data_IF_226340787128
#
_entry.id   IF_226340787128
#
_cell.length_a   1.000
_cell.length_b   1.000
_cell.length_c   1.000
_cell.angle_alpha   90.00
_cell.angle_beta   90.00
_cell.angle_gamma   90.00
#
_symmetry.space_group_name_H-M   'P 1'
#
loop_
_entity.id
_entity.type
_entity.pdbx_description
1 polymer ?
#
# COMPACT_ATOMS: atom_id res chain seq x y z
N UNK A 1 35.24 -40.65 -22.55
CA UNK A 1 33.59 -40.18 -22.29
C UNK A 1 33.92 -39.06 -21.75
N UNK A 2 33.17 -37.71 -22.28
CA UNK A 2 33.19 -35.97 -21.63
C UNK A 2 31.83 -35.81 -20.99
N UNK A 3 31.94 -36.20 -19.60
CA UNK A 3 30.62 -35.50 -19.09
C UNK A 3 30.23 -34.38 -18.79
N UNK A 4 29.31 -34.00 -19.24
CA UNK A 4 28.61 -33.02 -19.97
C UNK A 4 28.46 -31.69 -18.14
N UNK A 5 28.56 -30.82 -17.43
CA UNK A 5 28.80 -30.24 -17.01
C UNK A 5 26.98 -29.64 -16.93
N UNK A 6 26.47 -29.87 -15.83
CA UNK A 6 25.31 -29.26 -15.20
C UNK A 6 25.13 -28.25 -14.94
N UNK A 7 25.34 -26.91 -16.03
CA UNK A 7 25.03 -25.85 -15.14
C UNK A 7 23.84 -25.51 -14.77
N UNK A 8 23.60 -25.59 -13.56
CA UNK A 8 22.80 -25.04 -12.95
C UNK A 8 22.69 -23.91 -12.45
N UNK A 9 21.40 -23.39 -13.46
CA UNK A 9 21.18 -21.95 -13.06
C UNK A 9 20.14 -21.61 -12.40
N UNK A 10 20.50 -21.46 -10.94
CA UNK A 10 19.63 -21.15 -9.60
C UNK A 10 19.56 -19.89 -9.75
N UNK A 11 18.94 -18.95 -10.60
CA UNK A 11 18.68 -17.56 -10.19
C UNK A 11 17.97 -17.34 -9.20
N UNK A 12 18.72 -17.15 -7.92
CA UNK A 12 18.00 -16.88 -6.48
C UNK A 12 16.40 -16.05 -6.28
N UNK A 13 15.61 -16.89 -6.78
CA UNK A 13 13.98 -17.00 -5.86
C UNK A 13 14.30 -16.83 -4.88
N UNK A 14 14.98 -15.35 -3.98
CA UNK A 14 14.59 -15.12 -2.71
C UNK A 14 14.54 -13.35 -2.53
N UNK A 15 14.10 -12.74 -3.50
CA UNK A 15 13.70 -11.03 -3.49
C UNK A 15 12.51 -11.04 -3.08
N UNK A 16 11.21 -11.36 -2.40
CA UNK A 16 10.43 -11.05 -2.25
C UNK A 16 10.03 -10.89 -0.94
N UNK A 17 10.26 -11.23 0.01
CA UNK A 17 9.57 -11.16 1.10
C UNK A 17 10.25 -10.21 1.97
N UNK A 18 11.25 -9.68 1.50
CA UNK A 18 11.90 -8.30 2.03
C UNK A 18 11.40 -6.75 1.51
N UNK A 19 11.25 -6.82 1.05
CA UNK A 19 10.57 -5.95 -0.46
C UNK A 19 9.01 -5.10 0.27
N UNK A 20 8.14 -6.30 0.24
CA UNK A 20 6.48 -6.51 0.49
C UNK A 20 6.61 -5.67 1.74
N UNK A 21 7.18 -6.37 2.92
CA UNK A 21 6.99 -5.71 4.35
C UNK A 21 7.52 -4.41 4.53
N UNK A 22 9.04 -4.38 3.79
CA UNK A 22 9.54 -2.59 4.30
C UNK A 22 8.75 -1.77 3.29
N UNK A 23 8.64 -2.02 2.09
CA UNK A 23 7.06 -1.07 1.20
C UNK A 23 5.46 -0.72 1.76
N UNK A 24 5.59 -2.18 3.31
CA UNK A 24 4.35 -1.79 3.70
C UNK A 24 3.91 -0.67 5.05
N UNK A 25 5.55 -1.17 5.41
CA UNK A 25 5.97 -0.43 6.73
C UNK A 25 5.85 0.99 6.29
N UNK A 26 6.57 1.48 5.14
CA UNK A 26 7.59 2.46 4.91
C UNK A 26 6.12 3.28 4.61
N UNK A 27 4.92 2.64 3.51
CA UNK A 27 3.58 3.86 2.99
C UNK A 27 2.75 3.39 4.05
N UNK A 28 2.76 2.85 4.95
CA UNK A 28 1.51 2.96 6.06
C UNK A 28 2.02 4.00 7.40
N UNK A 29 3.77 3.98 7.23
CA UNK A 29 4.32 4.84 8.35
C UNK A 29 3.78 6.09 8.20
N UNK A 30 4.09 6.79 6.58
CA UNK A 30 3.74 7.85 5.85
C UNK A 30 2.27 8.32 6.53
N UNK A 31 1.26 7.40 5.95
CA UNK A 31 -0.38 7.46 5.85
C UNK A 31 -0.63 7.61 7.38
N UNK A 32 0.03 7.22 8.60
CA UNK A 32 -0.21 7.52 10.09
C UNK A 32 0.53 8.54 10.36
N UNK A 33 1.63 9.25 9.91
CA UNK A 33 2.31 10.50 10.02
C UNK A 33 0.77 11.40 9.86
N UNK A 34 0.66 11.22 8.32
CA UNK A 34 -0.37 12.19 7.34
C UNK A 34 -1.41 12.30 8.41
N UNK A 35 -2.26 11.34 8.56
CA UNK A 35 -3.84 11.15 9.11
C UNK A 35 -3.64 11.95 10.52
N UNK A 36 -2.56 11.32 11.17
CA UNK A 36 -2.63 12.30 12.44
C UNK A 36 -2.10 13.92 12.18
N UNK A 37 -1.29 14.25 11.14
CA UNK A 37 -1.03 15.68 10.78
C UNK A 37 -2.00 16.54 10.24
N UNK A 38 -2.88 15.69 9.59
CA UNK A 38 -3.95 16.37 9.01
C UNK A 38 -5.37 15.98 9.64
N UNK A 39 -5.48 15.09 10.68
CA UNK A 39 -6.92 14.93 11.50
C UNK A 39 -7.81 14.05 10.26
N UNK A 40 -7.37 12.83 9.85
CA UNK A 40 -8.04 12.29 8.90
C UNK A 40 -8.43 11.09 10.17
N UNK A 41 -9.36 10.65 10.48
CA UNK A 41 -9.75 9.79 10.84
C UNK A 41 -10.26 8.51 10.76
N UNK A 42 -10.80 8.21 9.11
CA UNK A 42 -10.85 7.34 8.49
C UNK A 42 -9.82 6.72 7.78
N UNK A 43 -8.40 7.06 8.09
CA UNK A 43 -7.36 6.73 6.65
C UNK A 43 -7.36 5.02 7.18
N UNK A 44 -7.60 4.20 5.99
CA UNK A 44 -6.80 2.86 5.88
C UNK A 44 -5.54 2.34 6.20
N UNK A 45 -5.42 1.37 6.69
CA UNK A 45 -4.37 0.86 6.36
C UNK A 45 -4.00 -0.10 5.34
N UNK A 46 -3.20 -0.20 4.45
CA UNK A 46 -2.57 -0.78 3.25
C UNK A 46 -2.12 -1.93 3.43
N UNK A 47 -2.50 -3.07 2.46
CA UNK A 47 -2.42 -4.74 2.59
C UNK A 47 -1.51 -4.72 1.25
N UNK A 48 -0.40 -5.10 1.09
CA UNK A 48 0.05 -5.81 -0.45
C UNK A 48 -0.80 -6.76 -1.17
N UNK A 49 -0.70 -6.04 -2.32
CA UNK A 49 -1.52 -6.91 -3.61
C UNK A 49 -0.43 -7.08 -4.74
N UNK A 50 -0.30 -8.31 -5.35
CA UNK A 50 0.81 -9.16 -5.71
C UNK A 50 0.75 -8.47 -7.23
N UNK A 51 -1.06 -8.34 -7.42
CA UNK A 51 -2.05 -8.37 -8.94
C UNK A 51 -1.07 -6.93 -8.98
N UNK A 52 -1.65 -5.91 -8.22
CA UNK A 52 -0.90 -4.76 -8.23
C UNK A 52 0.77 -4.67 -9.03
N UNK A 53 1.18 -5.28 -8.40
CA UNK A 53 2.62 -5.41 -7.98
C UNK A 53 3.13 -5.80 -10.02
N UNK A 54 2.68 -7.20 -10.46
CA UNK A 54 2.20 -7.47 -11.86
C UNK A 54 2.13 -6.54 -12.50
N UNK A 55 1.07 -6.15 -12.34
CA UNK A 55 0.83 -4.74 -13.30
C UNK A 55 1.80 -3.76 -13.37
N UNK A 56 2.30 -3.22 -12.36
CA UNK A 56 3.68 -2.33 -12.12
C UNK A 56 4.73 -3.14 -13.20
N UNK A 57 4.87 -4.80 -13.19
CA UNK A 57 5.48 -4.96 -13.92
C UNK A 57 5.21 -4.84 -15.22
N UNK A 58 4.31 -5.12 -15.74
CA UNK A 58 4.24 -4.92 -17.39
C UNK A 58 3.86 -3.58 -17.72
N UNK A 59 3.79 -2.52 -16.51
CA UNK A 59 3.70 -1.05 -17.68
C UNK A 59 5.61 -0.92 -17.68
N UNK A 60 6.48 -1.50 -16.50
CA UNK A 60 7.55 -1.23 -16.89
C UNK A 60 8.21 -1.85 -18.02
N UNK A 61 7.54 -2.97 -18.57
CA UNK A 61 8.53 -3.55 -19.72
C UNK A 61 8.06 -3.02 -21.01
N UNK A 62 6.64 -2.11 -20.86
CA UNK A 62 6.71 -1.33 -22.07
C UNK A 62 7.32 0.03 -22.15
N UNK A 63 8.51 0.16 -21.47
CA UNK A 63 9.20 1.64 -21.27
C UNK A 63 10.06 0.86 -22.29
N UNK A 64 10.15 2.17 -23.19
CA UNK A 64 11.35 2.29 -24.06
C UNK A 64 12.76 2.97 -23.77
N UNK A 65 12.61 3.75 -22.57
CA UNK A 65 13.57 4.78 -22.03
C UNK A 65 13.13 5.00 -20.17
N UNK A 66 14.60 4.61 -19.66
CA UNK A 66 14.87 4.62 -18.04
C UNK A 66 14.23 5.74 -17.68
N UNK A 67 14.11 6.94 -18.28
CA UNK A 67 13.81 8.67 -17.70
C UNK A 67 12.53 8.59 -18.04
N UNK A 68 11.44 7.43 -18.75
CA UNK A 68 10.09 7.53 -18.44
C UNK A 68 9.38 7.36 -17.08
N UNK A 69 8.80 8.67 -16.80
CA UNK A 69 7.89 9.03 -15.59
C UNK A 69 6.31 9.31 -16.24
N UNK A 70 5.60 8.44 -15.46
CA UNK A 70 4.06 8.41 -15.69
C UNK A 70 3.08 7.93 -15.02
N UNK A 71 2.31 8.15 -14.49
CA UNK A 71 1.19 8.20 -13.89
C UNK A 71 -0.33 7.04 -14.69
N UNK A 72 -0.09 5.85 -15.10
CA UNK A 72 -1.22 5.12 -15.35
C UNK A 72 -2.23 5.35 -14.19
N UNK A 73 -3.37 5.53 -14.80
CA UNK A 73 -4.85 5.20 -13.93
C UNK A 73 -5.77 4.49 -14.70
N UNK A 74 -5.81 3.57 -14.38
CA UNK A 74 -7.39 2.40 -14.90
C UNK A 74 -8.13 2.53 -14.25
N UNK A 75 -9.16 1.89 -14.07
CA UNK A 75 -10.90 2.25 -13.48
C UNK A 75 -10.64 1.93 -11.49
N UNK A 76 -9.84 0.99 -11.49
CA UNK A 76 -9.50 0.77 -10.37
C UNK A 76 -8.13 0.84 -9.43
N UNK A 77 -6.86 0.94 -10.81
CA UNK A 77 -5.88 1.56 -9.43
C UNK A 77 -5.13 2.56 -10.09
N UNK A 78 -4.20 3.33 -9.11
CA UNK A 78 -3.13 4.36 -9.55
C UNK A 78 -1.80 4.01 -9.90
N UNK A 79 -1.22 3.77 -10.88
CA UNK A 79 0.66 3.44 -10.97
C UNK A 79 1.23 4.27 -11.16
N UNK A 80 2.22 5.04 -10.27
CA UNK A 80 3.13 5.46 -10.28
C UNK A 80 4.83 4.73 -10.78
N UNK A 81 5.04 5.17 -11.94
CA UNK A 81 6.12 4.43 -12.73
C UNK A 81 7.82 5.56 -12.45
N UNK A 82 8.53 5.45 -11.84
CA UNK A 82 9.40 6.31 -11.84
C UNK A 82 9.52 7.28 -11.36
N UNK A 83 8.30 7.98 -10.21
CA UNK A 83 8.49 9.36 -10.05
C UNK A 83 8.88 9.55 -8.52
N UNK A 84 9.42 10.94 -8.97
CA UNK A 84 9.94 11.45 -8.26
C UNK A 84 9.19 10.97 -6.67
N UNK A 85 10.61 10.66 -5.52
CA UNK A 85 10.07 10.30 -4.15
C UNK A 85 9.25 11.20 -3.24
N UNK A 86 9.55 12.56 -3.64
CA UNK A 86 8.83 13.85 -2.62
C UNK A 86 7.51 13.92 -3.29
N UNK A 87 6.91 13.46 -4.86
CA UNK A 87 5.13 13.29 -5.27
C UNK A 87 4.83 11.88 -4.66
N UNK A 88 5.60 10.77 -4.83
CA UNK A 88 4.81 9.77 -4.74
C UNK A 88 4.35 9.45 -3.13
N UNK A 89 5.15 10.15 -2.22
CA UNK A 89 4.66 10.30 -0.65
C UNK A 89 3.79 11.26 0.02
N UNK A 90 3.60 12.36 -1.30
CA UNK A 90 2.07 12.94 -1.01
C UNK A 90 1.01 12.03 -1.69
N UNK A 91 1.35 11.55 -3.01
CA UNK A 91 0.06 10.64 -3.51
C UNK A 91 -0.38 9.69 -2.97
N UNK A 92 0.62 8.55 -2.18
CA UNK A 92 0.12 7.37 -1.48
C UNK A 92 0.06 7.83 0.05
N UNK A 93 -0.15 9.14 0.77
CA UNK A 93 -0.34 9.70 2.17
C UNK A 93 -1.45 10.01 2.05
N UNK A 94 -2.39 10.58 0.75
CA UNK A 94 -3.66 11.14 0.57
C UNK A 94 -4.92 10.34 0.96
N UNK A 95 -5.28 9.74 -0.12
CA UNK A 95 -6.30 8.94 -0.37
C UNK A 95 -6.95 8.16 1.32
N UNK A 96 -7.61 8.31 2.38
CA UNK A 96 -7.80 7.60 3.21
C UNK A 96 -8.60 6.14 2.80
N UNK A 97 -9.19 6.52 1.30
CA UNK A 97 -10.31 4.77 1.26
C UNK A 97 -9.27 4.09 0.48
N UNK A 98 -7.82 4.08 -0.18
CA UNK A 98 -7.58 3.05 -0.61
C UNK A 98 -6.68 1.89 0.40
N UNK A 99 -7.03 0.72 0.37
CA UNK A 99 -6.68 -0.28 0.83
C UNK A 99 -5.55 -1.07 0.15
N UNK A 100 -5.04 -0.99 -0.92
CA UNK A 100 -4.20 -1.70 -1.07
C UNK A 100 -2.81 -1.19 -1.63
N UNK A 101 -1.56 -2.08 -2.11
CA UNK A 101 -0.44 -0.77 -2.28
C UNK A 101 0.36 -2.42 -2.91
N UNK A 102 1.12 -1.84 -3.77
CA UNK A 102 2.41 -2.83 -4.17
C UNK A 102 3.33 -1.78 -4.90
N UNK A 103 4.83 -2.30 -4.49
CA UNK A 103 6.07 -1.57 -5.08
C UNK A 103 7.06 -2.37 -5.11
N UNK A 104 7.65 -1.72 -6.60
CA UNK A 104 8.39 -2.74 -7.73
C UNK A 104 10.03 -1.81 -7.45
N UNK A 105 11.23 -2.22 -6.94
CA UNK A 105 12.46 -1.40 -7.07
C UNK A 105 12.81 -2.74 -8.28
N UNK A 106 13.45 -1.62 -9.06
CA UNK A 106 14.27 -2.53 -10.13
C UNK A 106 15.63 -1.29 -10.67
N UNK A 107 16.25 -1.78 -11.52
CA UNK A 107 17.15 -1.28 -12.33
C UNK A 107 17.60 -0.97 -13.61
N UNK A 108 17.60 0.22 -14.39
CA UNK A 108 17.44 0.41 -15.32
C UNK A 108 18.20 1.32 -16.55
N UNK A 109 19.21 0.96 -17.23
CA UNK A 109 20.65 1.44 -17.64
C UNK A 109 21.37 1.83 -16.09
N UNK A 110 21.48 1.05 -15.31
CA UNK A 110 22.49 1.28 -13.81
C UNK A 110 21.75 1.91 -13.15
N UNK A 111 20.19 2.83 -13.21
CA UNK A 111 19.88 3.52 -12.24
C UNK A 111 18.57 2.74 -11.98
N UNK A 112 18.39 3.11 -10.25
CA UNK A 112 17.28 2.70 -9.43
C UNK A 112 16.56 3.43 -9.76
N UNK A 113 15.25 2.59 -10.03
CA UNK A 113 13.98 3.00 -10.71
C UNK A 113 13.20 2.22 -9.27
N UNK A 114 12.17 3.31 -8.92
CA UNK A 114 11.25 2.89 -7.76
C UNK A 114 9.73 3.13 -8.16
N UNK A 115 8.72 2.34 -8.48
CA UNK A 115 7.49 2.20 -8.84
C UNK A 115 6.64 1.61 -8.08
N UNK A 116 5.64 2.22 -7.90
CA UNK A 116 4.53 2.28 -6.74
C UNK A 116 2.88 1.67 -6.99
N UNK A 117 2.07 1.18 -7.10
CA UNK A 117 0.53 0.75 -6.95
C UNK A 117 0.12 1.39 -6.00
N UNK A 118 -1.28 1.89 -6.07
CA UNK A 118 -2.47 1.40 -5.24
C UNK A 118 -3.59 1.28 -5.59
N UNK A 119 -4.05 0.59 -4.98
CA UNK A 119 -6.44 0.29 -5.96
C UNK A 119 -6.54 1.89 -5.41
N UNK A 120 -7.83 2.15 -6.34
CA UNK A 120 -8.84 2.73 -6.01
C UNK A 120 -9.88 2.46 -5.26
N UNK A 121 -9.36 2.90 -3.86
CA UNK A 121 -10.48 1.64 -2.81
C UNK A 121 -11.91 1.68 -3.35
N UNK A 122 -12.20 0.88 -2.82
CA UNK A 122 -13.81 0.30 -3.64
C UNK A 122 -15.08 1.32 -3.11
N UNK A 123 -14.79 2.14 -2.17
CA UNK A 123 -15.58 3.41 -1.79
C UNK A 123 -14.35 4.97 -2.03
N UNK A 124 -14.79 5.41 -2.87
CA UNK A 124 -14.40 7.32 -2.52
C UNK A 124 -15.13 7.41 -1.40
N UNK A 125 -14.47 7.23 0.13
CA UNK A 125 -14.58 7.74 1.54
C UNK A 125 -13.75 8.90 1.06
N UNK A 126 -14.48 9.85 0.69
CA UNK A 126 -13.80 10.91 0.94
C UNK A 126 -12.97 11.09 2.29
N UNK A 127 -11.84 11.83 3.00
CA UNK A 127 -10.99 12.10 4.36
C UNK A 127 -12.47 12.58 5.10
N UNK A 128 -12.24 12.07 6.15
CA UNK A 128 -13.72 12.40 7.31
C UNK A 128 -12.60 13.37 8.04
N UNK A 129 -12.70 14.26 8.54
CA UNK A 129 -12.15 15.30 9.53
C UNK A 129 -12.31 14.79 11.18
N UNK A 130 -11.35 14.34 11.74
CA UNK A 130 -11.15 13.86 13.14
C UNK A 130 -10.19 13.23 13.19
N UNK A 131 -9.81 13.16 14.85
CA UNK A 131 -8.43 12.55 15.34
C UNK A 131 -8.48 11.21 14.65
N UNK A 132 -6.92 10.77 14.20
CA UNK A 132 -7.07 9.12 13.52
C UNK A 132 -7.13 8.33 14.29
N UNK A 133 -7.94 7.39 13.27
CA UNK A 133 -8.71 6.02 13.73
C UNK A 133 -10.17 6.38 14.18
N UNK A 134 -10.54 7.53 14.54
CA UNK A 134 -11.78 7.58 15.47
C UNK A 134 -13.29 6.95 14.51
N UNK A 135 -12.96 7.20 12.97
CA UNK A 135 -14.00 6.73 12.09
C UNK A 135 -14.25 5.36 11.42
N UNK A 136 -13.13 4.98 11.49
CA UNK A 136 -13.02 3.91 10.86
C UNK A 136 -14.13 3.14 10.22
N UNK A 137 -14.01 2.39 9.32
CA UNK A 137 -15.39 1.63 8.08
C UNK A 137 -15.87 0.78 8.84
N UNK A 138 -17.00 0.44 8.98
CA UNK A 138 -17.49 -1.28 9.68
C UNK A 138 -16.99 -2.26 9.70
N UNK A 139 -16.12 -2.56 8.65
CA UNK A 139 -15.38 -3.58 8.88
C UNK A 139 -14.04 -3.44 9.23
N UNK A 140 -13.44 -2.42 9.90
CA UNK A 140 -12.21 -2.03 9.98
C UNK A 140 -12.17 -1.41 11.79
N UNK A 141 -10.85 -1.89 12.18
CA UNK A 141 -10.41 -1.27 13.20
C UNK A 141 -9.48 -0.46 13.48
N UNK A 142 -9.42 0.55 14.45
CA UNK A 142 -8.04 1.37 14.66
C UNK A 142 -6.97 0.50 15.26
N UNK A 143 -5.49 1.01 14.59
CA UNK A 143 -4.59 0.35 14.76
C UNK A 143 -4.11 1.45 16.09
N UNK A 144 -2.77 1.08 16.81
CA UNK A 144 -2.28 2.07 17.62
C UNK A 144 -1.69 3.32 16.94
N UNK A 145 -1.38 3.04 15.87
CA UNK A 145 -0.95 4.52 15.14
C UNK A 145 -2.11 5.11 14.43
N UNK A 146 -3.49 5.14 14.74
CA UNK A 146 -4.61 5.49 13.61
C UNK A 146 -4.54 5.54 13.26
N UNK A 147 -4.45 3.91 12.25
CA UNK A 147 -4.92 3.79 11.11
C UNK A 147 -6.07 2.51 11.13
N UNK A 148 -6.61 2.56 10.10
CA UNK A 148 -8.27 1.65 10.08
C UNK A 148 -7.73 0.00 9.39
N UNK A 149 -7.30 -0.71 10.12
CA UNK A 149 -6.96 -2.24 9.54
C UNK A 149 -7.65 -2.85 9.68
N UNK A 150 -7.96 -4.57 8.97
CA UNK A 150 -8.89 -5.30 8.87
C UNK A 150 -8.94 -5.97 10.45
N UNK A 151 -9.47 -6.61 10.81
CA UNK A 151 -9.79 -7.14 12.16
C UNK A 151 -8.75 -8.54 11.60
N UNK A 152 -7.74 -8.56 12.77
CA UNK A 152 -6.95 -9.60 12.84
C UNK A 152 -7.98 -11.22 13.55
N UNK A 153 -7.96 -12.44 12.93
CA UNK A 153 -8.71 -13.59 13.76
C UNK A 153 -8.09 -13.67 15.08
N UNK A 154 -8.86 -13.27 15.35
CA UNK A 154 -9.07 -13.32 16.85
C UNK A 154 -9.84 -12.37 17.68
N UNK A 155 -9.98 -10.87 17.30
CA UNK A 155 -10.69 -10.14 17.32
C UNK A 155 -12.17 -9.93 17.42
N UNK A 156 -12.82 -11.24 18.03
CA UNK A 156 -14.51 -11.15 17.91
C UNK A 156 -14.85 -10.05 18.56
N UNK A 157 -15.49 -9.32 18.25
CA UNK A 157 -16.37 -8.15 18.44
C UNK A 157 -16.96 -7.99 19.99
N UNK A 158 -16.16 -8.07 21.04
CA UNK A 158 -16.70 -7.35 22.35
C UNK A 158 -17.61 -6.33 22.31
N UNK A 159 -18.72 -6.78 21.18
CA UNK A 159 -19.79 -5.79 21.52
C UNK A 159 -20.17 -5.41 23.02
N UNK A 160 -19.62 -5.02 23.87
CA UNK A 160 -20.64 -4.67 25.41
C UNK A 160 -20.95 -3.21 24.91
N UNK A 161 -22.42 -3.48 24.56
CA UNK A 161 -23.52 -2.70 25.09
C UNK A 161 -23.19 -2.14 26.26
N UNK A 162 -22.83 -1.44 26.85
CA UNK A 162 -23.00 -0.51 28.02
C UNK A 162 -23.85 0.79 28.00
N UNK A 163 -25.14 -0.04 28.10
CA UNK A 163 -26.43 1.21 27.95
C UNK A 163 -26.26 1.54 29.47
N UNK A 164 -25.73 2.87 29.47
CA UNK A 164 -25.88 3.56 30.81
C UNK A 164 -27.39 4.48 31.02
N UNK A 165 -28.23 3.71 31.69
CA UNK A 165 -29.38 4.26 31.93
C UNK A 165 -29.92 5.53 31.86
N UNK A 166 -31.06 6.06 31.39
CA UNK A 166 -31.28 7.35 31.19
C UNK A 166 -32.34 7.34 32.31
N UNK A 167 -32.36 7.84 33.57
CA UNK A 167 -33.07 8.09 35.01
C UNK A 167 -33.04 9.40 34.54
N UNK A 168 -34.26 9.93 34.39
CA UNK A 168 -35.11 11.48 34.41
C UNK A 168 -36.51 11.40 33.86
#
# INVERSE_FOLDING_TARGET
MKILLLLVLVLGSAHSHGSHEECLQKINGFRAEWANKYNVSNMNELEYDEKIETVIREEMAKMEDCSQQFVKHDVNMKIYVNVPREKEQMEVSSPAGDTMVACVKSECNGKEIFSLGLDKGSMKTDDIRGPAGTKCPSDRVATTQGLCARPKGNQKFGMSWKYEGRRG
#
